data_IF_137615187717
#
_entry.id   IF_137615187717
#
_cell.length_a   1.000
_cell.length_b   1.000
_cell.length_c   1.000
_cell.angle_alpha   90.00
_cell.angle_beta   90.00
_cell.angle_gamma   90.00
#
_symmetry.space_group_name_H-M   'P 1'
#
loop_
_entity.id
_entity.type
_entity.pdbx_description
1 polymer ?
#
# COMPACT_ATOMS: atom_id res chain seq x y z
N UNK A 1 -8.31 -1.95 -35.74
CA UNK A 1 -7.74 -2.52 -34.33
C UNK A 1 -7.64 -1.77 -32.84
N UNK A 2 -8.78 -2.01 -31.81
CA UNK A 2 -8.64 -1.22 -30.44
C UNK A 2 -6.83 -1.35 -30.01
N UNK A 3 -6.00 -0.58 -29.61
CA UNK A 3 -5.15 -0.89 -28.74
C UNK A 3 -5.67 -0.69 -27.29
N UNK A 4 -4.92 -0.95 -26.20
CA UNK A 4 -4.72 -1.25 -24.91
C UNK A 4 -4.81 0.09 -24.73
N UNK A 5 -4.45 1.05 -24.81
CA UNK A 5 -4.02 3.00 -24.71
C UNK A 5 -5.41 3.22 -24.80
N UNK A 6 -6.19 2.69 -26.01
CA UNK A 6 -7.72 3.46 -26.12
C UNK A 6 -8.61 3.54 -25.10
N UNK A 7 -8.03 2.52 -24.10
CA UNK A 7 -8.67 2.31 -22.76
C UNK A 7 -8.03 2.70 -21.47
N UNK A 8 -6.90 3.75 -21.70
CA UNK A 8 -5.85 4.59 -20.77
C UNK A 8 -7.09 4.85 -19.49
N UNK A 9 -8.19 6.29 -19.72
CA UNK A 9 -9.00 6.05 -18.26
C UNK A 9 -9.52 5.16 -17.81
N UNK A 10 -10.02 4.64 -18.54
CA UNK A 10 -10.54 3.21 -17.68
C UNK A 10 -9.75 2.23 -16.41
N UNK A 11 -8.44 2.55 -17.24
CA UNK A 11 -7.36 1.45 -16.40
C UNK A 11 -7.04 2.55 -14.94
N UNK A 12 -7.14 3.58 -15.47
CA UNK A 12 -6.57 4.97 -14.68
C UNK A 12 -7.85 4.91 -13.45
N UNK A 13 -8.79 4.76 -14.06
CA UNK A 13 -10.56 4.70 -12.94
C UNK A 13 -10.20 3.32 -12.17
N UNK A 14 -10.14 2.48 -12.40
CA UNK A 14 -9.99 1.27 -11.83
C UNK A 14 -8.92 1.14 -10.86
N UNK A 15 -7.80 1.65 -11.33
CA UNK A 15 -6.53 1.88 -10.74
C UNK A 15 -7.18 2.88 -9.30
N UNK A 16 -7.66 3.96 -9.51
CA UNK A 16 -8.27 4.88 -8.61
C UNK A 16 -9.08 4.56 -7.52
N UNK A 17 -10.43 3.25 -8.06
CA UNK A 17 -11.19 2.41 -7.39
C UNK A 17 -10.33 1.56 -6.70
N UNK A 18 -9.27 1.36 -6.76
CA UNK A 18 -8.83 -0.38 -6.28
C UNK A 18 -8.40 0.40 -4.94
N UNK A 19 -7.43 1.62 -5.34
CA UNK A 19 -6.57 2.24 -4.00
C UNK A 19 -7.75 2.84 -3.20
N UNK A 20 -9.13 3.16 -3.46
CA UNK A 20 -9.62 4.03 -2.46
C UNK A 20 -10.22 2.86 -2.05
N UNK A 21 -10.62 1.05 -2.09
CA UNK A 21 -11.53 0.36 -1.65
C UNK A 21 -10.30 -0.09 -0.58
N UNK A 22 -8.98 -0.32 -0.71
CA UNK A 22 -8.21 -0.60 0.20
C UNK A 22 -7.85 0.21 1.15
N UNK A 23 -7.88 1.74 0.88
CA UNK A 23 -7.70 2.89 2.05
C UNK A 23 -8.70 3.15 2.99
N UNK A 24 -10.49 2.60 2.08
CA UNK A 24 -11.36 2.15 3.29
C UNK A 24 -11.40 1.43 4.07
N UNK A 25 -10.94 0.03 3.50
CA UNK A 25 -10.63 -1.16 3.72
C UNK A 25 -10.13 -0.94 5.40
N UNK A 26 -9.27 -0.62 5.29
CA UNK A 26 -7.96 0.09 6.35
C UNK A 26 -8.59 0.86 7.13
N UNK A 27 -9.51 1.80 7.00
CA UNK A 27 -10.25 3.21 7.71
C UNK A 27 -11.63 2.04 8.20
N UNK A 28 -12.27 0.96 7.55
CA UNK A 28 -13.32 0.53 8.67
C UNK A 28 -12.81 -0.13 9.95
N UNK A 29 -11.23 -0.17 10.39
CA UNK A 29 -10.64 -0.10 11.71
C UNK A 29 -11.15 -1.53 12.52
N UNK A 30 -10.91 -2.60 11.33
CA UNK A 30 -11.52 -3.82 11.88
C UNK A 30 -10.37 -4.15 12.46
N UNK A 31 -10.79 -4.88 13.85
CA UNK A 31 -9.78 -5.97 15.12
C UNK A 31 -10.22 -6.67 15.41
N UNK A 32 -9.07 -7.78 15.18
CA UNK A 32 -9.57 -9.14 15.69
C UNK A 32 -8.41 -9.77 16.60
N UNK A 33 -9.16 -10.65 17.59
CA UNK A 33 -8.08 -10.97 18.72
C UNK A 33 -7.50 -11.98 18.11
N UNK A 34 -6.13 -11.67 18.54
CA UNK A 34 -4.78 -12.56 18.33
C UNK A 34 -5.17 -14.51 18.74
N UNK A 35 -5.75 -14.48 19.95
CA UNK A 35 -5.60 -15.88 20.22
C UNK A 35 -7.08 -16.88 19.08
N UNK A 36 -6.33 -17.80 19.02
CA UNK A 36 -7.23 -18.73 17.39
C UNK A 36 -8.70 -19.15 18.01
N UNK A 37 -8.35 -19.40 19.81
CA UNK A 37 -9.74 -19.88 19.83
C UNK A 37 -10.53 -19.46 20.41
N UNK A 38 -10.57 -17.73 19.95
CA UNK A 38 -11.62 -16.66 20.37
C UNK A 38 -11.97 -16.31 18.83
N UNK A 39 -10.68 -15.62 18.43
CA UNK A 39 -11.22 -15.10 16.72
C UNK A 39 -12.63 -14.49 16.83
N UNK A 40 -12.51 -13.48 18.17
CA UNK A 40 -13.56 -12.10 18.04
C UNK A 40 -13.31 -10.90 17.32
N UNK A 41 -13.88 -10.45 16.50
CA UNK A 41 -13.83 -9.61 15.29
C UNK A 41 -14.75 -8.63 16.02
N UNK A 42 -14.21 -6.83 15.59
CA UNK A 42 -14.93 -5.88 15.88
C UNK A 42 -14.15 -4.66 15.35
N UNK A 43 -15.23 -3.22 15.32
CA UNK A 43 -14.60 -1.66 14.66
C UNK A 43 -14.38 -1.42 16.21
N UNK A 44 -14.84 -1.63 16.96
CA UNK A 44 -15.07 -0.91 18.38
C UNK A 44 -13.64 -1.19 19.32
N UNK A 45 -12.87 -0.31 19.26
CA UNK A 45 -11.53 -0.12 20.29
C UNK A 45 -12.09 0.14 21.78
N UNK A 46 -11.46 -1.34 22.64
CA UNK A 46 -12.11 -1.27 24.25
C UNK A 46 -11.38 -0.28 24.93
N UNK A 47 -11.96 -0.03 25.94
CA UNK A 47 -11.12 1.02 26.93
C UNK A 47 -10.08 0.85 27.66
N UNK A 48 -9.95 -1.14 28.08
CA UNK A 48 -9.12 -1.57 28.77
C UNK A 48 -7.76 -1.95 27.74
N UNK A 49 -6.66 -1.13 27.74
CA UNK A 49 -5.90 -1.45 26.72
C UNK A 49 -4.41 -2.10 27.95
N UNK A 50 -4.07 -2.81 27.63
CA UNK A 50 -2.67 -3.49 28.17
C UNK A 50 -1.60 -3.15 27.43
N UNK A 51 -0.10 -3.30 28.13
CA UNK A 51 1.19 -2.86 27.30
C UNK A 51 1.50 -3.32 25.98
N UNK A 52 0.78 -4.10 25.25
CA UNK A 52 0.37 -5.11 24.07
C UNK A 52 -0.49 -4.22 23.21
N UNK A 53 -1.52 -3.82 23.56
CA UNK A 53 -2.60 -3.45 23.15
C UNK A 53 -4.12 -3.49 23.55
N UNK A 54 -5.28 -3.17 22.99
CA UNK A 54 -6.15 -3.18 23.50
C UNK A 54 -7.00 -4.51 23.68
N UNK A 55 -7.00 -4.65 24.93
CA UNK A 55 -7.66 -6.57 25.71
C UNK A 55 -8.88 -6.98 25.05
N UNK A 56 -9.04 -7.89 24.56
CA UNK A 56 -10.32 -8.55 23.91
C UNK A 56 -11.13 -8.54 25.12
N UNK A 57 -12.41 -7.87 24.79
CA UNK A 57 -13.53 -7.83 25.50
C UNK A 57 -14.40 -9.26 26.28
N UNK A 58 -14.00 -10.27 24.98
CA UNK A 58 -15.17 -11.57 24.97
C UNK A 58 -13.40 -12.46 26.11
N UNK A 59 -13.05 -13.11 26.07
CA UNK A 59 -11.30 -13.82 26.32
C UNK A 59 -10.86 -13.20 27.33
N UNK A 60 -10.36 -11.70 27.72
CA UNK A 60 -9.92 -11.23 27.95
C UNK A 60 -8.57 -11.63 28.60
N UNK A 61 -7.91 -12.05 27.47
CA UNK A 61 -6.59 -12.79 27.60
C UNK A 61 -5.74 -12.44 26.41
N UNK A 62 -6.61 -12.93 25.49
CA UNK A 62 -6.23 -12.39 24.03
C UNK A 62 -6.27 -10.57 23.62
N UNK A 63 -5.05 -10.27 22.66
CA UNK A 63 -5.12 -8.35 22.72
C UNK A 63 -5.76 -8.19 21.14
N UNK A 64 -6.53 -7.31 20.99
CA UNK A 64 -7.09 -7.00 19.52
C UNK A 64 -6.15 -6.55 18.82
N UNK A 65 -5.98 -7.13 17.40
CA UNK A 65 -4.79 -6.40 16.43
C UNK A 65 -5.81 -6.08 15.13
N UNK A 66 -5.57 -4.91 14.51
CA UNK A 66 -6.03 -4.07 13.11
C UNK A 66 -5.70 -5.40 12.04
N UNK A 67 -6.73 -6.10 11.30
CA UNK A 67 -6.29 -7.16 10.30
C UNK A 67 -6.28 -6.66 9.23
N UNK A 68 -6.15 -5.10 9.05
CA UNK A 68 -5.45 -4.16 7.74
C UNK A 68 -4.50 -3.55 8.41
N UNK A 69 -3.47 -3.30 8.97
CA UNK A 69 -2.36 -2.73 9.26
C UNK A 69 -2.41 -1.32 7.98
N UNK A 70 -1.66 -0.90 9.32
CA UNK A 70 -1.04 0.61 8.26
C UNK A 70 0.43 0.10 7.07
N UNK A 71 1.15 -1.04 7.52
CA UNK A 71 1.75 -1.50 6.71
C UNK A 71 1.53 -2.05 5.27
N UNK A 72 0.82 -3.26 5.50
CA UNK A 72 0.05 -3.92 4.83
C UNK A 72 -0.33 -2.83 3.70
N UNK A 73 -0.89 -1.94 4.04
CA UNK A 73 -1.83 -0.82 3.26
C UNK A 73 -0.65 -0.08 2.25
N UNK A 74 0.14 0.22 2.76
CA UNK A 74 1.36 0.52 2.76
C UNK A 74 1.95 -0.02 1.45
N UNK A 75 1.99 -1.18 1.70
CA UNK A 75 3.01 -2.43 1.00
C UNK A 75 1.78 -2.34 -0.28
N UNK A 76 0.70 -2.48 0.11
CA UNK A 76 -0.19 -2.81 -1.53
C UNK A 76 -0.21 -1.10 -2.16
N UNK A 77 0.16 -0.16 -1.47
CA UNK A 77 0.20 0.93 -2.32
C UNK A 77 1.35 0.39 -3.45
N UNK A 78 3.15 0.54 -2.87
CA UNK A 78 4.09 0.23 -3.59
C UNK A 78 4.03 -0.63 -4.16
N UNK A 79 2.98 -2.27 -3.98
CA UNK A 79 2.77 -2.80 -5.07
C UNK A 79 2.28 -2.50 -6.32
N UNK A 80 1.18 -1.48 -6.22
CA UNK A 80 0.40 -1.17 -7.31
C UNK A 80 1.96 0.10 -8.09
N UNK A 81 2.37 0.84 -7.11
CA UNK A 81 3.57 1.68 -8.31
C UNK A 81 4.46 0.95 -8.49
N UNK A 82 4.80 0.23 -8.49
CA UNK A 82 5.82 -1.14 -8.55
C UNK A 82 5.56 -1.97 -9.59
N UNK A 83 4.26 -1.98 -10.41
CA UNK A 83 3.57 -2.80 -11.68
C UNK A 83 3.80 -1.57 -12.93
N UNK A 84 3.80 -0.43 -12.64
CA UNK A 84 4.67 0.84 -13.47
C UNK A 84 5.46 1.63 -13.37
N UNK A 85 6.56 0.99 -12.47
CA UNK A 85 7.81 1.46 -12.86
C UNK A 85 8.56 0.50 -13.70
N UNK A 86 8.76 1.17 -15.00
CA UNK A 86 9.06 1.35 -16.38
C UNK A 86 10.84 1.23 -16.11
N UNK A 87 11.50 1.43 -15.15
CA UNK A 87 12.59 1.74 -15.29
C UNK A 87 13.27 0.54 -14.59
N UNK A 88 12.55 0.46 -13.06
CA UNK A 88 12.72 -1.05 -12.35
C UNK A 88 12.53 -2.21 -13.40
N UNK A 89 11.75 -2.68 -14.06
CA UNK A 89 11.65 -3.64 -14.98
C UNK A 89 12.64 -3.84 -16.17
N UNK A 90 12.76 -2.85 -16.58
CA UNK A 90 13.71 -2.59 -17.64
C UNK A 90 14.94 -2.98 -17.22
N UNK A 91 15.22 -2.43 -15.97
CA UNK A 91 16.52 -3.01 -15.40
C UNK A 91 16.68 -4.49 -14.60
N UNK A 92 15.91 -4.86 -14.54
CA UNK A 92 15.62 -6.28 -14.10
C UNK A 92 15.24 -7.27 -15.52
N UNK A 93 14.88 -6.85 -16.47
CA UNK A 93 14.57 -7.29 -17.90
C UNK A 93 16.19 -7.45 -18.43
N UNK A 94 17.05 -6.66 -18.04
CA UNK A 94 18.53 -6.51 -18.69
C UNK A 94 19.44 -7.64 -18.52
N UNK A 95 19.28 -7.79 -16.89
CA UNK A 95 20.00 -9.10 -16.35
C UNK A 95 19.24 -10.40 -16.80
N UNK A 96 18.17 -10.40 -17.37
CA UNK A 96 17.90 -11.53 -17.35
C UNK A 96 18.45 -11.82 -18.92
N UNK A 97 18.97 -11.23 -19.90
CA UNK A 97 19.34 -11.54 -21.06
C UNK A 97 18.34 -11.40 -22.37
N UNK A 98 16.91 -11.04 -22.03
CA UNK A 98 16.36 -10.55 -22.85
C UNK A 98 16.50 -8.95 -23.49
N UNK A 99 16.40 -8.64 -25.13
CA UNK A 99 16.81 -7.17 -25.39
C UNK A 99 15.83 -7.26 -26.90
N UNK A 100 14.88 -6.88 -27.05
CA UNK A 100 14.74 -5.28 -28.11
C UNK A 100 13.55 -5.00 -28.55
N UNK A 101 12.68 -5.53 -28.88
CA UNK A 101 11.62 -5.24 -28.96
C UNK A 101 10.85 -4.40 -27.77
N UNK A 102 10.49 -5.39 -26.61
CA UNK A 102 9.47 -4.89 -25.71
C UNK A 102 10.53 -3.42 -24.60
N UNK A 103 11.55 -3.43 -24.90
CA UNK A 103 12.31 -1.81 -24.88
C UNK A 103 12.06 -0.64 -25.90
N UNK A 104 11.45 -1.45 -26.89
CA UNK A 104 11.31 -0.27 -27.73
C UNK A 104 9.92 0.04 -27.91
N UNK A 105 9.14 -0.75 -27.53
CA UNK A 105 7.32 -0.55 -27.17
C UNK A 105 7.12 -0.13 -25.91
N UNK A 106 7.94 0.03 -25.27
CA UNK A 106 7.84 0.77 -23.97
C UNK A 106 7.91 1.85 -23.57
N UNK A 107 8.98 2.45 -24.92
CA UNK A 107 9.28 3.75 -24.98
C UNK A 107 7.76 4.51 -25.15
N UNK A 108 7.13 3.74 -26.02
CA UNK A 108 5.74 4.89 -26.59
C UNK A 108 4.72 4.80 -25.41
N UNK A 109 4.94 3.86 -25.32
CA UNK A 109 3.84 3.85 -23.66
C UNK A 109 4.32 4.56 -22.63
N UNK A 110 5.39 5.15 -22.37
CA UNK A 110 6.18 5.54 -21.24
C UNK A 110 5.58 6.34 -20.29
N UNK A 111 4.88 7.71 -21.42
CA UNK A 111 3.79 8.30 -20.77
C UNK A 111 2.81 7.96 -19.34
N UNK A 112 1.73 6.72 -20.28
CA UNK A 112 0.85 5.89 -19.65
C UNK A 112 1.20 5.49 -18.32
N UNK A 113 2.34 4.68 -18.43
CA UNK A 113 3.19 4.24 -17.15
C UNK A 113 2.80 5.31 -16.10
N UNK A 114 4.02 6.63 -16.54
CA UNK A 114 4.07 8.18 -15.52
C UNK A 114 3.15 8.22 -15.32
N UNK A 115 1.95 8.64 -15.79
CA UNK A 115 0.71 8.78 -15.36
C UNK A 115 -0.32 8.15 -14.68
N UNK A 116 -0.27 6.84 -14.54
CA UNK A 116 -0.39 5.91 -13.31
C UNK A 116 0.44 5.96 -12.46
N UNK A 117 1.87 5.85 -12.43
CA UNK A 117 2.56 6.36 -11.18
C UNK A 117 2.10 7.26 -10.70
N UNK A 118 1.82 8.50 -11.16
CA UNK A 118 1.65 9.39 -10.56
C UNK A 118 0.00 9.44 -9.76
N UNK A 119 -0.67 9.05 -9.97
CA UNK A 119 -1.86 8.43 -9.67
C UNK A 119 -1.78 7.52 -8.18
N UNK A 120 -0.51 6.69 -7.99
CA UNK A 120 0.10 6.00 -6.73
C UNK A 120 0.66 6.72 -6.12
N UNK A 121 1.54 7.46 -6.68
CA UNK A 121 2.11 8.29 -5.81
C UNK A 121 1.23 9.42 -5.25
N UNK A 122 0.19 10.64 -5.84
CA UNK A 122 -0.24 11.12 -5.03
C UNK A 122 -1.15 10.46 -3.27
N UNK A 123 -1.79 8.68 -3.40
CA UNK A 123 -2.08 8.34 -2.36
C UNK A 123 -0.73 8.55 -1.97
N UNK A 124 0.06 7.74 -2.22
CA UNK A 124 1.41 7.53 -1.55
C UNK A 124 2.09 8.69 -0.50
N UNK A 125 2.09 10.11 -1.17
CA UNK A 125 2.28 11.34 -0.73
C UNK A 125 1.48 11.97 0.35
N UNK A 126 0.27 11.43 0.35
CA UNK A 126 -0.90 11.51 1.41
C UNK A 126 -0.78 10.64 2.92
N UNK A 127 0.49 9.99 2.45
CA UNK A 127 0.38 8.48 3.14
C UNK A 127 1.58 9.04 4.32
N UNK A 128 1.39 9.78 5.61
CA UNK A 128 2.56 9.41 6.78
C UNK A 128 3.59 8.49 7.17
N UNK A 129 3.38 7.08 6.26
CA UNK A 129 4.42 6.07 6.72
C UNK A 129 5.72 6.43 6.55
N UNK A 130 5.95 6.90 5.00
CA UNK A 130 7.01 7.01 4.35
C UNK A 130 7.57 8.54 4.67
N UNK A 131 6.86 9.10 5.70
CA UNK A 131 7.64 10.37 6.17
C UNK A 131 8.92 10.48 7.37
N UNK A 132 9.71 10.04 7.18
CA UNK A 132 10.91 10.33 8.50
C UNK A 132 11.75 11.62 8.77
N UNK A 133 10.70 12.15 9.53
CA UNK A 133 11.55 13.30 10.15
C UNK A 133 12.51 13.03 10.58
N UNK A 134 13.68 13.28 10.51
CA UNK A 134 15.09 13.28 10.72
C UNK A 134 15.63 13.68 12.00
N UNK A 135 14.91 15.17 12.26
CA UNK A 135 14.73 16.13 13.14
C UNK A 135 14.32 15.90 14.23
N UNK A 136 13.19 14.92 14.15
CA UNK A 136 11.77 14.25 15.20
C UNK A 136 12.96 12.86 15.67
N UNK A 137 13.43 12.36 14.57
CA UNK A 137 14.15 11.26 15.43
C UNK A 137 15.36 11.59 16.04
N UNK A 138 16.04 12.43 15.94
CA UNK A 138 17.75 13.01 16.25
C UNK A 138 17.87 14.33 17.42
N UNK A 139 15.95 14.21 17.60
CA UNK A 139 15.89 15.28 18.74
C UNK A 139 17.14 15.49 19.88
N UNK A 140 17.09 14.00 20.08
CA UNK A 140 17.71 14.11 21.43
C UNK A 140 19.33 14.12 21.02
N UNK A 141 19.74 14.15 20.06
CA UNK A 141 21.60 14.71 19.71
C UNK A 141 21.36 15.68 19.63
N UNK A 142 21.47 16.46 21.01
CA UNK A 142 22.18 17.77 21.20
C UNK A 142 23.66 17.86 20.35
N UNK A 143 24.02 18.40 19.34
CA UNK A 143 25.19 18.85 18.95
C UNK A 143 25.54 19.92 19.23
#
# INVERSE_FOLDING_TARGET
>A
MRQVVDFFVSLQNQLTDAIRGDIDEYYLGWLKCDDPACSHRTTTLPVVSERNGAMCNVCFKGVLKPEVTYQSLYHQLCFYKLQFDVEYALKKYKQIGYNSIAAIKVQEYRKYYSALTDVVDFYLNESGYNEVSLPRLFHWMKL
#
